data_IF_055593614426
#
_entry.id   IF_055593614426
#
_cell.length_a   1.000
_cell.length_b   1.000
_cell.length_c   1.000
_cell.angle_alpha   90.00
_cell.angle_beta   90.00
_cell.angle_gamma   90.00
#
_symmetry.space_group_name_H-M   'P 1'
#
loop_
_entity.id
_entity.type
_entity.pdbx_description
1 polymer ?
#
# COMPACT_ATOMS: atom_id res chain seq x y z
N UNK A 1 -53.47 34.01 3.64
CA UNK A 1 -53.22 35.20 2.49
C UNK A 1 -52.78 34.39 1.43
N UNK A 2 -53.04 34.03 -0.03
CA UNK A 2 -52.77 33.50 -1.08
C UNK A 2 -51.91 33.94 -1.65
N UNK A 3 -51.20 34.02 -2.28
CA UNK A 3 -50.71 34.38 -3.50
C UNK A 3 -49.69 33.32 -5.00
N UNK A 4 -50.64 32.71 -5.50
CA UNK A 4 -49.88 32.12 -6.66
C UNK A 4 -49.74 32.98 -8.24
N UNK A 5 -48.53 32.70 -8.61
CA UNK A 5 -48.17 33.28 -10.14
C UNK A 5 -46.98 32.77 -10.30
N UNK A 6 -46.90 31.87 -11.31
CA UNK A 6 -47.60 32.20 -12.80
C UNK A 6 -46.84 31.32 -13.66
N UNK A 7 -47.08 30.20 -14.18
CA UNK A 7 -46.22 29.33 -15.71
C UNK A 7 -45.97 30.13 -16.46
N UNK A 8 -45.02 29.97 -17.46
CA UNK A 8 -44.66 30.27 -18.89
C UNK A 8 -44.29 29.27 -20.09
N UNK A 9 -44.77 28.70 -20.70
CA UNK A 9 -44.25 28.10 -21.84
C UNK A 9 -44.21 28.71 -23.24
N UNK A 10 -42.66 29.05 -23.30
CA UNK A 10 -42.00 28.99 -24.57
C UNK A 10 -41.98 27.86 -25.30
N UNK A 11 -42.35 27.83 -26.18
CA UNK A 11 -42.32 26.95 -27.40
C UNK A 11 -40.67 27.19 -28.26
N UNK A 12 -40.08 26.61 -28.23
CA UNK A 12 -38.80 26.31 -29.25
C UNK A 12 -39.15 25.94 -30.75
N UNK A 13 -39.51 26.14 -31.56
CA UNK A 13 -39.92 25.91 -33.11
C UNK A 13 -38.64 25.07 -33.36
N UNK A 14 -38.86 23.83 -33.80
CA UNK A 14 -38.05 22.90 -34.15
C UNK A 14 -37.95 23.34 -35.76
N UNK A 15 -36.55 24.06 -36.24
CA UNK A 15 -36.44 24.57 -37.47
C UNK A 15 -35.91 22.72 -38.50
N UNK A 16 -36.68 22.53 -39.38
CA UNK A 16 -36.49 21.20 -40.04
C UNK A 16 -35.26 21.61 -41.09
N UNK A 17 -33.93 21.45 -41.41
CA UNK A 17 -33.00 21.76 -42.18
C UNK A 17 -33.08 20.52 -43.15
N UNK A 18 -33.68 20.77 -44.61
CA UNK A 18 -33.58 19.55 -45.45
C UNK A 18 -32.02 19.80 -46.00
N UNK A 19 -31.43 19.09 -46.28
CA UNK A 19 -29.96 18.73 -46.85
C UNK A 19 -30.24 17.75 -47.51
N UNK A 20 -29.93 18.46 -48.91
CA UNK A 20 -30.20 17.51 -49.99
C UNK A 20 -29.12 16.45 -50.27
N UNK A 21 -29.31 15.11 -50.27
CA UNK A 21 -27.93 14.71 -50.94
C UNK A 21 -27.41 14.48 -52.37
N UNK A 22 -26.45 15.28 -51.78
CA UNK A 22 -25.46 15.59 -53.25
C UNK A 22 -24.88 14.47 -53.29
N UNK A 23 -25.22 13.04 -54.45
CA UNK A 23 -24.22 11.83 -54.79
C UNK A 23 -23.20 12.44 -55.64
N UNK A 24 -22.31 11.72 -54.34
CA UNK A 24 -20.50 11.96 -54.67
C UNK A 24 -20.40 10.34 -55.09
N UNK A 25 -20.26 10.45 -56.99
CA UNK A 25 -19.76 9.61 -56.95
C UNK A 25 -18.36 9.36 -57.33
N UNK A 26 -17.82 8.93 -56.21
CA UNK A 26 -15.93 8.35 -56.06
C UNK A 26 -15.58 7.61 -56.98
N UNK A 27 -14.90 7.76 -57.78
CA UNK A 27 -13.90 6.81 -58.87
C UNK A 27 -13.62 5.96 -57.90
N UNK A 28 -13.51 4.83 -58.61
CA UNK A 28 -13.51 3.06 -58.29
C UNK A 28 -11.66 2.81 -57.81
N UNK A 29 -11.19 4.05 -58.53
CA UNK A 29 -9.67 4.22 -58.56
C UNK A 29 -9.44 4.55 -56.54
N UNK A 30 -10.33 5.35 -56.66
CA UNK A 30 -10.02 6.22 -54.78
C UNK A 30 -10.15 5.19 -53.54
N UNK A 31 -11.55 4.29 -54.06
CA UNK A 31 -11.14 3.40 -53.51
C UNK A 31 -10.67 2.16 -52.83
N UNK A 32 -9.96 1.93 -54.15
CA UNK A 32 -8.95 1.23 -53.90
C UNK A 32 -7.61 1.67 -53.33
N UNK A 33 -7.30 2.58 -53.45
CA UNK A 33 -6.25 3.69 -52.59
C UNK A 33 -6.71 3.63 -51.21
N UNK A 34 -8.02 3.89 -50.78
CA UNK A 34 -8.29 3.79 -49.67
C UNK A 34 -8.29 2.38 -48.47
N UNK A 35 -8.46 1.31 -49.21
CA UNK A 35 -8.40 0.17 -48.79
C UNK A 35 -6.80 -0.10 -48.80
N UNK A 36 -6.23 -0.06 -49.46
CA UNK A 36 -4.64 -0.56 -49.64
C UNK A 36 -4.18 0.30 -47.92
N UNK A 37 -4.48 1.67 -47.85
CA UNK A 37 -3.83 2.68 -46.41
C UNK A 37 -4.31 1.52 -45.20
N UNK A 38 -5.38 1.21 -45.19
CA UNK A 38 -6.23 0.80 -43.90
C UNK A 38 -4.89 -0.78 -43.50
N UNK A 39 -4.77 -1.80 -44.22
CA UNK A 39 -4.12 -2.88 -44.29
C UNK A 39 -2.62 -2.65 -43.91
N UNK A 40 -2.06 -1.62 -43.48
CA UNK A 40 -0.76 -1.20 -43.08
C UNK A 40 -0.42 -0.78 -41.37
N UNK A 41 -1.82 -0.80 -40.95
CA UNK A 41 -1.89 -0.28 -39.63
C UNK A 41 -2.14 -1.40 -38.61
N UNK A 42 -1.90 -2.53 -38.79
CA UNK A 42 -1.87 -3.71 -38.24
C UNK A 42 -0.66 -4.11 -37.68
N UNK A 43 0.56 -3.43 -38.32
CA UNK A 43 1.70 -4.96 -37.71
C UNK A 43 2.73 -3.11 -36.77
N UNK A 44 2.24 -2.52 -36.36
CA UNK A 44 2.89 -1.84 -35.25
C UNK A 44 2.45 -1.50 -33.12
N UNK A 45 1.89 -3.01 -33.12
CA UNK A 45 1.43 -3.24 -31.71
C UNK A 45 2.75 -3.98 -31.10
N UNK A 46 3.87 -3.82 -30.79
CA UNK A 46 4.89 -5.04 -30.51
C UNK A 46 4.23 -4.54 -29.14
N UNK A 47 3.61 -5.05 -28.11
CA UNK A 47 3.52 -5.05 -26.62
C UNK A 47 5.07 -4.79 -26.34
N UNK A 48 5.28 -3.62 -25.99
CA UNK A 48 7.11 -3.85 -25.26
C UNK A 48 6.58 -3.70 -24.00
N UNK A 49 7.08 -5.31 -23.77
CA UNK A 49 6.90 -6.04 -22.36
C UNK A 49 7.64 -4.73 -21.42
N UNK A 50 6.80 -3.92 -20.65
CA UNK A 50 7.44 -2.72 -19.56
C UNK A 50 8.52 -3.70 -19.38
N UNK A 51 10.18 -2.76 -19.12
CA UNK A 51 10.88 -4.00 -19.05
C UNK A 51 11.25 -4.11 -17.29
N UNK A 52 10.95 -5.15 -16.49
CA UNK A 52 10.79 -6.16 -15.86
C UNK A 52 11.21 -5.32 -14.73
N UNK A 53 11.02 -4.60 -13.71
CA UNK A 53 11.71 -3.79 -12.33
C UNK A 53 12.54 -4.46 -11.97
N UNK A 54 14.07 -4.43 -12.10
CA UNK A 54 15.23 -5.42 -11.82
C UNK A 54 14.87 -5.14 -10.23
N UNK A 55 14.27 -6.01 -9.07
CA UNK A 55 14.33 -6.24 -7.92
C UNK A 55 15.71 -6.01 -7.43
N UNK A 56 15.69 -4.54 -6.93
CA UNK A 56 17.35 -4.17 -5.88
C UNK A 56 17.61 -5.07 -5.07
N UNK A 57 18.97 -4.99 -4.86
CA UNK A 57 19.07 -6.06 -3.72
C UNK A 57 18.30 -5.92 -2.37
N UNK A 58 18.20 -6.47 -1.48
CA UNK A 58 17.84 -6.31 -0.45
C UNK A 58 18.90 -5.41 0.39
N UNK A 59 18.44 -4.06 0.95
CA UNK A 59 19.12 -3.62 2.15
C UNK A 59 19.69 -4.02 3.22
N UNK A 60 21.00 -4.21 3.68
CA UNK A 60 21.61 -3.88 4.99
C UNK A 60 20.95 -3.40 5.95
N UNK A 61 20.53 -4.23 7.11
CA UNK A 61 20.62 -3.15 8.55
C UNK A 61 21.54 -2.23 8.79
N UNK A 62 20.94 -1.25 9.11
CA UNK A 62 22.07 -0.18 9.50
C UNK A 62 23.13 -0.62 11.04
N UNK A 63 24.22 -0.41 11.13
CA UNK A 63 25.28 -0.69 12.16
C UNK A 63 25.28 0.86 12.76
N UNK A 64 24.46 1.39 12.90
CA UNK A 64 24.47 2.61 13.56
C UNK A 64 22.96 2.99 14.03
N UNK A 65 23.00 4.39 14.65
CA UNK A 65 21.40 4.44 15.24
C UNK A 65 21.07 5.38 14.13
N UNK A 66 21.26 5.35 12.95
CA UNK A 66 20.77 6.47 12.42
C UNK A 66 19.56 6.66 11.63
N UNK A 67 18.83 7.80 11.65
CA UNK A 67 17.25 7.00 11.97
C UNK A 67 16.64 7.14 10.20
N UNK A 68 17.18 7.94 9.58
CA UNK A 68 17.36 7.82 8.38
C UNK A 68 17.47 6.56 7.39
N UNK A 69 18.88 6.14 7.90
CA UNK A 69 19.17 4.92 7.27
C UNK A 69 18.53 3.37 7.80
N UNK A 70 18.03 3.81 8.90
CA UNK A 70 16.93 2.74 9.62
C UNK A 70 15.55 2.86 8.85
N UNK A 71 15.11 4.33 8.53
CA UNK A 71 13.69 4.46 7.83
C UNK A 71 13.71 3.83 6.36
N UNK A 72 14.93 4.38 5.71
CA UNK A 72 15.07 3.08 3.96
C UNK A 72 15.15 2.05 4.52
N UNK A 73 15.76 1.35 5.29
CA UNK A 73 16.21 -0.24 5.40
C UNK A 73 14.38 -0.62 5.81
N UNK A 74 13.50 -0.33 7.02
CA UNK A 74 12.43 -0.71 7.39
C UNK A 74 11.31 -0.65 6.05
N UNK A 75 11.41 0.57 5.41
CA UNK A 75 10.27 0.54 4.05
C UNK A 75 11.04 -0.56 3.18
N UNK A 76 12.18 -0.89 2.94
CA UNK A 76 12.51 -1.87 1.66
C UNK A 76 11.88 -3.18 2.40
N UNK A 77 12.45 -3.53 4.03
CA UNK A 77 11.80 -5.00 4.75
C UNK A 77 10.39 -4.60 4.41
N UNK A 78 9.68 -3.86 4.48
CA UNK A 78 7.96 -3.39 4.54
C UNK A 78 8.00 -4.10 3.43
N UNK A 79 8.50 -3.42 2.10
CA UNK A 79 8.03 -3.53 0.52
C UNK A 79 7.88 -4.77 0.30
N UNK A 80 9.18 -5.67 0.70
CA UNK A 80 9.58 -6.76 0.32
C UNK A 80 8.37 -7.86 0.87
N UNK A 81 7.73 -7.46 2.29
CA UNK A 81 6.69 -8.46 2.79
C UNK A 81 5.13 -8.10 2.58
N UNK A 82 5.24 -6.98 1.36
CA UNK A 82 3.34 -6.82 1.28
C UNK A 82 2.52 -8.25 0.37
N UNK A 83 3.03 -8.84 -0.24
CA UNK A 83 2.08 -10.34 -0.35
C UNK A 83 1.27 -10.42 0.13
N UNK A 84 0.40 -10.34 0.00
CA UNK A 84 -0.85 -10.33 0.81
C UNK A 84 -1.50 -9.37 1.35
N UNK A 85 -0.90 -8.25 1.82
CA UNK A 85 -1.47 -7.38 2.66
C UNK A 85 -1.84 -6.19 1.41
N UNK A 86 -3.36 -5.80 2.15
CA UNK A 86 -4.23 -4.65 1.17
C UNK A 86 -4.06 -3.49 1.63
N UNK A 87 -3.61 -3.20 2.81
CA UNK A 87 -3.67 -1.62 3.74
C UNK A 87 -2.12 -1.74 3.53
N UNK A 88 -1.86 -0.09 3.89
CA UNK A 88 -0.81 0.39 4.45
C UNK A 88 0.03 -0.01 5.61
N UNK A 89 1.26 -0.60 5.66
CA UNK A 89 2.01 -1.26 6.81
C UNK A 89 1.37 0.06 8.29
N UNK A 90 1.47 -1.06 9.42
CA UNK A 90 1.77 0.00 10.27
C UNK A 90 2.99 -0.30 10.57
N UNK A 91 4.11 1.02 10.70
CA UNK A 91 5.45 0.65 10.97
C UNK A 91 5.68 1.25 12.61
N UNK A 92 6.05 0.41 13.17
CA UNK A 92 6.35 0.83 14.86
C UNK A 92 8.01 0.56 15.12
N UNK A 93 8.97 1.78 14.63
CA UNK A 93 9.76 2.68 14.63
C UNK A 93 10.49 2.76 16.12
N UNK A 94 11.37 2.60 16.73
CA UNK A 94 11.93 3.15 18.33
C UNK A 94 13.14 3.60 17.82
N UNK A 95 13.90 4.68 17.93
CA UNK A 95 15.04 5.11 17.74
C UNK A 95 16.21 4.53 18.90
N UNK A 96 17.66 4.41 18.49
CA UNK A 96 18.36 3.68 19.49
C UNK A 96 17.91 4.66 21.20
N UNK A 97 18.58 3.79 22.12
CA UNK A 97 18.12 4.32 23.00
C UNK A 97 19.05 5.22 23.77
N UNK A 98 19.79 5.87 23.01
CA UNK A 98 21.09 7.26 23.58
C UNK A 98 20.03 8.00 22.75
N UNK A 99 18.94 8.28 22.28
CA UNK A 99 18.03 9.22 21.83
C UNK A 99 17.71 10.53 22.52
N UNK A 100 17.29 11.26 22.15
CA UNK A 100 16.88 12.43 23.08
C UNK A 100 15.38 11.84 23.37
N UNK A 101 15.07 11.42 24.70
CA UNK A 101 13.75 11.91 24.99
C UNK A 101 13.41 9.98 24.72
N UNK A 102 13.95 9.64 24.45
CA UNK A 102 14.34 7.98 23.82
C UNK A 102 12.83 7.62 25.08
N UNK A 103 12.90 7.46 26.46
CA UNK A 103 11.50 7.12 27.12
C UNK A 103 10.44 7.46 26.96
N UNK A 104 10.28 8.78 27.03
CA UNK A 104 8.59 9.28 26.27
C UNK A 104 8.24 8.93 24.85
N UNK A 105 9.75 8.83 24.15
CA UNK A 105 9.21 8.11 22.77
C UNK A 105 8.79 6.71 22.85
N UNK A 106 9.37 5.76 23.49
CA UNK A 106 8.99 4.43 23.90
C UNK A 106 7.65 4.10 24.45
N UNK A 107 7.46 5.05 25.65
CA UNK A 107 5.79 5.50 26.38
C UNK A 107 4.59 5.76 24.86
N UNK A 108 4.75 6.83 24.13
CA UNK A 108 4.14 6.95 23.68
C UNK A 108 3.79 6.06 21.95
N UNK A 109 5.39 4.91 21.93
CA UNK A 109 4.44 4.08 20.85
C UNK A 109 4.04 3.13 21.39
N UNK A 110 4.37 2.79 22.78
CA UNK A 110 3.73 1.59 23.30
C UNK A 110 2.45 1.79 23.38
N UNK A 111 1.94 2.81 23.95
CA UNK A 111 0.14 3.63 24.24
C UNK A 111 -0.28 3.27 22.82
N UNK A 112 0.37 3.56 21.40
CA UNK A 112 -0.26 3.64 20.32
C UNK A 112 -0.39 2.34 19.54
N UNK A 113 0.89 1.48 19.66
CA UNK A 113 0.21 -0.58 19.77
C UNK A 113 -0.68 -0.80 20.63
N UNK A 114 -0.30 -0.27 21.81
CA UNK A 114 -1.70 -0.96 22.46
C UNK A 114 -2.97 -0.46 21.92
N UNK A 115 -3.29 1.16 21.88
CA UNK A 115 -4.25 1.70 21.41
C UNK A 115 -5.01 0.81 19.52
N UNK A 116 -4.10 0.55 18.76
CA UNK A 116 -3.99 -0.16 17.72
C UNK A 116 -4.08 -1.37 17.69
N UNK A 117 -4.08 -2.21 18.73
CA UNK A 117 -4.68 -3.58 18.82
C UNK A 117 -6.06 -3.73 19.46
N UNK A 118 -6.18 -2.74 20.59
CA UNK A 118 -7.47 -2.86 21.26
C UNK A 118 -8.77 -2.09 20.39
N UNK A 119 -8.53 -1.47 18.69
CA UNK A 119 -9.03 -1.30 17.66
C UNK A 119 -9.26 -2.40 16.97
N UNK A 120 -8.67 -3.30 17.24
CA UNK A 120 -8.46 -5.06 16.60
C UNK A 120 -7.79 -4.76 15.26
N UNK A 121 -7.08 -5.17 14.66
CA UNK A 121 -6.12 -5.47 13.68
C UNK A 121 -6.89 -6.37 12.43
N UNK A 122 -7.20 -6.28 11.52
CA UNK A 122 -7.76 -7.13 10.60
C UNK A 122 -7.01 -7.72 9.45
N UNK A 123 -7.33 -8.98 9.07
CA UNK A 123 -6.42 -9.74 7.82
C UNK A 123 -6.39 -8.31 6.25
N UNK A 124 -5.24 -8.45 6.50
CA UNK A 124 -4.58 -7.72 4.78
C UNK A 124 -4.00 -6.40 5.54
N UNK A 125 -3.89 -6.15 6.83
CA UNK A 125 -2.86 -5.21 8.03
C UNK A 125 -1.52 -6.30 8.16
N UNK A 126 -0.27 -5.67 8.21
CA UNK A 126 1.14 -5.60 8.23
C UNK A 126 1.21 -5.05 9.48
N UNK A 127 1.79 -5.34 10.57
CA UNK A 127 2.71 -4.93 11.80
C UNK A 127 4.14 -4.96 11.31
N UNK A 128 5.25 -3.61 11.71
CA UNK A 128 6.63 -3.66 10.82
C UNK A 128 7.08 -3.41 12.55
N UNK A 129 8.05 -4.37 13.33
CA UNK A 129 8.10 -3.76 14.15
C UNK A 129 10.10 -3.85 13.77
N UNK A 130 10.81 -2.69 13.84
CA UNK A 130 12.06 -2.44 13.53
C UNK A 130 12.79 -1.35 14.95
N UNK A 131 14.23 -1.71 15.10
CA UNK A 131 15.00 -1.14 16.05
C UNK A 131 16.19 -0.71 15.95
N UNK A 132 17.23 -0.06 16.24
CA UNK A 132 18.40 -0.63 16.87
C UNK A 132 18.69 -0.62 18.25
N UNK A 133 17.33 -0.48 19.03
CA UNK A 133 16.65 -0.49 20.80
C UNK A 133 16.42 -2.04 20.52
N UNK A 134 16.45 -3.02 19.94
CA UNK A 134 16.15 -3.83 19.50
C UNK A 134 15.32 -4.77 21.15
N UNK A 135 15.80 -5.08 22.11
CA UNK A 135 15.50 -5.46 23.36
C UNK A 135 14.54 -4.51 23.60
N UNK A 136 14.39 -3.06 23.43
CA UNK A 136 13.22 -2.38 23.66
C UNK A 136 11.80 -2.22 23.18
N UNK A 137 12.29 -3.32 21.97
CA UNK A 137 11.22 -2.87 20.83
C UNK A 137 10.67 -4.77 21.10
N UNK A 138 11.07 -5.18 21.58
CA UNK A 138 10.48 -6.56 21.69
C UNK A 138 9.66 -6.95 22.79
N UNK A 139 10.84 -5.89 23.95
CA UNK A 139 9.47 -5.40 25.49
C UNK A 139 8.57 -4.80 25.34
N UNK A 140 8.39 -3.98 24.20
CA UNK A 140 7.24 -3.19 23.98
C UNK A 140 6.05 -4.24 23.29
N UNK A 141 6.58 -5.73 22.21
CA UNK A 141 5.81 -6.11 21.35
C UNK A 141 5.50 -7.16 22.92
N UNK A 142 6.32 -7.84 23.70
CA UNK A 142 5.54 -8.65 24.66
C UNK A 142 4.52 -7.86 25.63
N UNK A 143 5.00 -7.04 25.65
CA UNK A 143 3.83 -6.15 26.76
C UNK A 143 2.63 -5.72 26.32
N UNK A 144 2.16 -5.52 25.09
CA UNK A 144 1.24 -4.34 24.30
C UNK A 144 0.34 -6.57 23.43
N UNK A 145 1.22 -7.14 23.25
CA UNK A 145 0.49 -8.36 22.66
C UNK A 145 -0.46 -9.11 24.07
N UNK A 146 0.41 -8.90 25.50
CA UNK A 146 -0.58 -9.67 26.71
C UNK A 146 -1.61 -9.60 26.64
N UNK A 147 -2.61 -8.55 25.97
CA UNK A 147 -3.97 -8.24 25.86
C UNK A 147 -4.25 -8.92 24.73
N UNK A 148 -4.06 -8.89 23.75
CA UNK A 148 -4.46 -9.31 22.73
C UNK A 148 -5.12 -10.70 22.86
N UNK A 149 -6.57 -11.27 22.61
CA UNK A 149 -7.26 -12.54 22.06
C UNK A 149 -6.75 -13.79 21.29
N UNK A 150 -6.51 -14.60 21.89
CA UNK A 150 -6.15 -15.43 21.09
C UNK A 150 -6.72 -15.75 19.65
N UNK A 151 -6.35 -15.70 18.83
CA UNK A 151 -6.68 -16.29 17.35
C UNK A 151 -7.75 -14.58 16.51
N UNK A 152 -7.15 -13.58 17.47
CA UNK A 152 -8.36 -12.37 17.36
C UNK A 152 -7.38 -11.98 15.94
N UNK A 153 -6.25 -12.22 15.45
CA UNK A 153 -5.53 -11.19 14.78
C UNK A 153 -5.25 -12.59 13.41
N UNK A 154 -5.91 -13.55 12.80
CA UNK A 154 -6.33 -14.65 11.78
C UNK A 154 -5.60 -13.35 10.79
N UNK A 155 -4.92 -13.75 9.74
CA UNK A 155 -4.38 -12.95 8.46
C UNK A 155 -3.96 -11.77 8.34
N UNK A 156 -3.80 -11.31 9.83
CA UNK A 156 -2.60 -10.09 9.93
C UNK A 156 -1.17 -10.74 9.77
N UNK A 157 -0.17 -9.97 9.17
CA UNK A 157 1.32 -10.28 9.23
C UNK A 157 1.83 -9.38 10.12
N UNK A 158 2.73 -9.99 10.76
CA UNK A 158 3.94 -9.17 11.63
C UNK A 158 5.17 -9.43 11.32
N UNK A 159 5.65 -8.88 10.82
CA UNK A 159 7.45 -8.62 10.52
C UNK A 159 7.87 -7.90 11.93
N UNK A 160 9.19 -8.40 12.47
CA UNK A 160 10.00 -8.54 12.95
C UNK A 160 11.53 -8.39 12.98
N UNK A 161 12.11 -7.11 12.74
CA UNK A 161 13.51 -6.93 12.85
C UNK A 161 14.42 -7.00 13.91
N UNK A 162 15.13 -8.16 14.13
CA UNK A 162 16.25 -8.17 15.29
C UNK A 162 17.46 -9.07 15.17
N UNK A 163 17.65 -9.69 16.20
CA UNK A 163 18.65 -10.71 16.58
C UNK A 163 17.72 -11.86 16.64
N UNK A 164 17.95 -13.09 16.06
CA UNK A 164 17.80 -14.68 16.21
C UNK A 164 16.94 -14.98 17.40
N UNK A 165 17.06 -14.60 18.70
CA UNK A 165 17.11 -14.54 20.05
C UNK A 165 15.75 -13.55 20.10
N UNK A 166 15.59 -12.52 20.16
CA UNK A 166 14.68 -11.66 20.19
C UNK A 166 13.72 -12.19 19.09
N UNK A 167 13.76 -12.61 17.81
CA UNK A 167 13.24 -13.44 17.05
C UNK A 167 12.04 -14.18 17.55
N UNK A 168 12.80 -14.99 18.00
CA UNK A 168 11.49 -16.35 18.58
C UNK A 168 11.17 -15.58 20.54
N UNK A 169 11.78 -14.73 20.73
CA UNK A 169 10.86 -14.14 21.77
C UNK A 169 9.53 -13.34 21.36
N UNK A 170 9.50 -12.61 20.45
CA UNK A 170 8.77 -12.12 19.86
C UNK A 170 7.59 -12.85 18.91
N UNK A 171 8.04 -13.91 18.42
CA UNK A 171 7.43 -15.16 18.08
C UNK A 171 6.43 -15.69 18.57
N UNK A 172 6.85 -15.91 20.59
CA UNK A 172 6.34 -16.46 21.69
C UNK A 172 5.22 -15.72 22.06
N UNK A 173 5.55 -14.36 21.40
CA UNK A 173 4.32 -13.36 22.24
C UNK A 173 2.79 -13.11 21.27
N UNK A 174 3.20 -13.25 20.09
CA UNK A 174 2.25 -13.08 18.78
C UNK A 174 1.85 -14.01 18.38
N UNK A 175 2.24 -14.99 18.61
CA UNK A 175 1.78 -16.42 17.61
C UNK A 175 0.23 -17.09 18.28
N UNK A 176 0.33 -16.78 19.80
CA UNK A 176 -1.18 -16.71 19.66
C UNK A 176 -2.52 -15.95 19.19
N UNK A 177 -1.88 -14.87 18.75
CA UNK A 177 -3.05 -14.01 18.26
C UNK A 177 -3.29 -14.43 16.77
N UNK A 178 -3.12 -15.12 16.54
CA UNK A 178 -2.97 -16.26 15.14
C UNK A 178 -2.43 -15.42 14.35
N UNK A 179 -1.15 -14.48 14.08
CA UNK A 179 -0.90 -13.55 13.06
C UNK A 179 0.08 -14.44 12.10
N UNK A 180 0.65 -14.49 10.65
CA UNK A 180 1.08 -14.86 10.10
C UNK A 180 2.78 -14.02 10.47
N UNK A 181 3.46 -14.74 11.51
CA UNK A 181 5.30 -14.87 12.02
C UNK A 181 6.09 -14.03 10.60
N UNK A 182 6.48 -13.24 10.44
CA UNK A 182 8.03 -13.27 9.72
C UNK A 182 9.02 -12.41 10.50
N UNK A 183 10.36 -13.44 10.54
CA UNK A 183 11.64 -12.51 10.92
C UNK A 183 12.10 -12.51 9.94
N UNK A 184 12.74 -11.06 10.08
CA UNK A 184 14.15 -10.65 9.13
C UNK A 184 15.27 -10.68 10.34
N UNK A 185 16.28 -11.21 9.94
CA UNK A 185 17.45 -11.12 10.73
C UNK A 185 18.61 -9.84 10.45
N UNK A 186 18.60 -9.17 11.82
CA UNK A 186 19.33 -7.42 11.16
C UNK A 186 20.98 -7.91 11.07
N UNK A 187 20.88 -7.83 9.67
CA UNK A 187 22.84 -8.18 8.94
C UNK A 187 23.02 -7.03 8.76
#
# INVERSE_FOLDING_TARGET
MAQTVGLNPRAATFVQSDRRTRGNTMNTITRLLAVACLALSFAACKKEEAPKAEVAAPLSAPTTDDVTAWRAYVNDVATRNMDGVTNSPFVYFLPGEKSEGFGGLYERLLEKLEQDLGRGILEGNMLVFASPAQDKTTEMVETAFKAVPPGSMKGVKVVFVGSPILGERVRTAVEPAGVKYIFVEAK
#
